data_IF_020742525986
#
_entry.id   IF_020742525986
#
_cell.length_a   1.000
_cell.length_b   1.000
_cell.length_c   1.000
_cell.angle_alpha   90.00
_cell.angle_beta   90.00
_cell.angle_gamma   90.00
#
_symmetry.space_group_name_H-M   'P 1'
#
loop_
_entity.id
_entity.type
_entity.pdbx_description
1 polymer ?
#
# COMPACT_ATOMS: atom_id res chain seq x y z
N UNK A 1 -23.91 -16.75 3.21
CA UNK A 1 -23.30 -15.59 2.31
C UNK A 1 -22.04 -15.18 2.44
N UNK A 2 -21.71 -15.70 0.78
CA UNK A 2 -20.09 -15.35 0.82
C UNK A 2 -19.87 -13.50 1.09
N UNK A 3 -19.20 -12.87 1.71
CA UNK A 3 -18.91 -11.40 0.98
C UNK A 3 -18.01 -11.92 0.37
N UNK A 4 -19.00 -11.23 -0.87
CA UNK A 4 -18.08 -10.75 -2.38
C UNK A 4 -17.00 -10.10 -1.72
N UNK A 5 -15.93 -10.67 -1.72
CA UNK A 5 -14.62 -10.15 -1.35
C UNK A 5 -14.44 -9.62 -3.38
N UNK A 6 -14.56 -7.98 -2.96
CA UNK A 6 -13.93 -7.54 -4.29
C UNK A 6 -13.13 -8.01 -4.70
N UNK A 7 -12.99 -8.70 -6.19
CA UNK A 7 -12.06 -9.09 -7.10
C UNK A 7 -10.90 -7.48 -7.16
N UNK A 8 -9.74 -7.30 -6.47
CA UNK A 8 -9.21 -6.14 -6.52
C UNK A 8 -7.82 -6.88 -7.70
N UNK A 9 -8.01 -6.12 -8.82
CA UNK A 9 -7.10 -7.00 -9.92
C UNK A 9 -5.54 -6.38 -9.24
N UNK A 10 -4.93 -7.46 -9.11
CA UNK A 10 -3.46 -7.54 -8.58
C UNK A 10 -2.59 -6.95 -9.25
N UNK A 11 -2.30 -6.03 -9.63
CA UNK A 11 -1.25 -5.37 -10.24
C UNK A 11 -0.36 -4.66 -9.54
N UNK A 12 0.87 -4.73 -9.69
CA UNK A 12 1.97 -4.00 -9.07
C UNK A 12 1.99 -2.78 -9.68
N UNK A 13 2.67 -1.64 -8.78
CA UNK A 13 2.60 -0.32 -9.43
C UNK A 13 3.16 0.56 -8.27
N UNK A 14 3.58 1.64 -9.08
CA UNK A 14 4.90 2.40 -8.27
C UNK A 14 4.20 3.80 -7.71
N UNK A 15 4.72 4.21 -6.56
CA UNK A 15 3.79 5.56 -6.03
C UNK A 15 5.09 6.16 -5.20
N UNK A 16 4.83 7.75 -5.51
CA UNK A 16 5.55 8.70 -5.12
C UNK A 16 5.24 8.96 -3.77
N UNK A 17 6.05 8.47 -2.62
CA UNK A 17 5.48 9.03 -1.25
C UNK A 17 6.50 10.15 -0.50
N UNK A 18 5.90 10.72 0.25
CA UNK A 18 6.48 12.08 0.86
C UNK A 18 6.66 11.70 2.60
N UNK A 19 7.61 10.77 3.00
CA UNK A 19 8.51 10.77 4.11
C UNK A 19 8.81 11.99 5.00
N UNK A 20 9.09 12.97 4.50
CA UNK A 20 9.63 14.07 4.86
C UNK A 20 9.26 15.18 4.04
N UNK A 21 9.73 16.54 4.43
CA UNK A 21 9.91 17.59 3.27
C UNK A 21 10.68 17.77 2.79
N UNK A 22 12.28 16.61 2.83
CA UNK A 22 13.23 16.89 1.40
C UNK A 22 13.29 14.88 1.21
N UNK A 23 12.76 14.41 1.58
CA UNK A 23 12.60 13.06 1.49
C UNK A 23 11.46 12.26 1.06
N UNK A 24 11.19 12.47 -0.76
CA UNK A 24 10.23 11.90 -1.40
C UNK A 24 10.97 10.68 -1.74
N UNK A 25 10.17 9.51 -2.24
CA UNK A 25 10.95 8.54 -2.53
C UNK A 25 9.51 7.57 -3.25
N UNK A 26 10.18 7.22 -4.83
CA UNK A 26 9.41 6.05 -5.44
C UNK A 26 9.48 4.80 -4.22
N UNK A 27 8.47 4.03 -4.12
CA UNK A 27 7.78 3.00 -3.83
C UNK A 27 7.06 2.25 -4.44
N UNK A 28 7.23 0.98 -4.52
CA UNK A 28 6.81 -0.27 -5.54
C UNK A 28 5.46 -0.63 -4.56
N UNK A 29 4.71 -1.07 -4.87
CA UNK A 29 3.36 -1.47 -4.03
C UNK A 29 3.35 -2.57 -4.45
N UNK A 30 3.27 -4.39 -4.06
CA UNK A 30 3.72 -5.50 -4.52
C UNK A 30 2.32 -5.99 -3.69
N UNK A 31 1.17 -6.33 -5.18
CA UNK A 31 0.03 -7.41 -3.98
C UNK A 31 0.95 -8.23 -4.11
N UNK A 32 0.32 -9.61 -2.63
CA UNK A 32 0.52 -10.91 -2.10
C UNK A 32 -0.50 -11.61 -1.89
N UNK A 33 -1.62 -10.81 -1.09
CA UNK A 33 -2.99 -11.47 -0.92
C UNK A 33 -4.28 -10.61 -1.15
N UNK A 34 -4.79 -11.12 -1.49
CA UNK A 34 -6.23 -10.11 -2.01
C UNK A 34 -6.43 -9.33 -0.21
N UNK A 35 -5.80 -8.12 -1.13
CA UNK A 35 -5.65 -7.09 0.37
C UNK A 35 -4.96 -6.61 1.33
N UNK A 36 -3.82 -7.67 0.67
CA UNK A 36 -2.66 -7.17 1.64
C UNK A 36 -1.26 -6.72 0.06
N UNK A 37 -0.68 -6.15 0.57
CA UNK A 37 0.54 -5.06 -0.19
C UNK A 37 1.68 -5.16 0.22
N UNK A 38 3.04 -5.73 -0.38
CA UNK A 38 4.00 -5.53 0.23
C UNK A 38 4.36 -4.15 -0.35
N UNK A 39 5.33 -2.87 0.70
CA UNK A 39 6.06 -2.22 0.22
C UNK A 39 7.18 -2.06 0.16
N UNK A 40 7.98 -1.75 -1.28
CA UNK A 40 9.17 -1.93 -1.88
C UNK A 40 10.03 -1.03 -1.49
N UNK A 41 10.92 -0.60 -0.89
CA UNK A 41 11.90 0.95 -1.81
C UNK A 41 13.38 0.17 -1.35
N UNK A 42 13.73 0.77 -3.09
CA UNK A 42 14.80 0.32 -3.74
C UNK A 42 15.34 -1.47 -3.71
N UNK A 43 13.83 -2.21 -3.72
CA UNK A 43 14.79 -3.87 -3.71
C UNK A 43 14.41 -4.30 -2.39
N UNK A 44 14.18 -3.18 -1.25
CA UNK A 44 14.08 -3.46 -0.20
C UNK A 44 12.68 -3.56 0.22
N UNK A 45 11.79 -4.71 1.17
CA UNK A 45 10.31 -4.91 1.36
C UNK A 45 10.77 -3.67 2.93
N UNK A 46 10.08 -2.66 3.04
CA UNK A 46 10.28 -1.79 4.46
C UNK A 46 8.62 -2.04 5.06
N UNK A 47 7.56 -2.19 4.73
CA UNK A 47 6.41 -3.09 5.20
C UNK A 47 5.37 -3.67 5.05
N UNK A 48 4.32 -4.28 5.01
CA UNK A 48 3.57 -4.71 4.30
C UNK A 48 2.38 -4.10 5.14
N UNK A 49 1.49 -3.89 4.14
CA UNK A 49 0.10 -3.10 4.37
C UNK A 49 -1.04 -3.98 4.30
N UNK A 50 -2.20 -4.57 4.89
CA UNK A 50 -3.59 -4.37 4.52
C UNK A 50 -4.00 -3.41 4.01
N UNK A 51 -5.16 -3.33 3.26
CA UNK A 51 -5.87 -2.41 2.78
C UNK A 51 -7.44 -3.06 3.49
N UNK A 52 -7.89 -2.09 4.21
CA UNK A 52 -9.45 -2.81 4.28
C UNK A 52 -10.19 -1.83 4.15
N UNK A 53 -11.65 -1.29 3.96
CA UNK A 53 -12.62 -0.79 3.91
C UNK A 53 -11.97 0.76 3.82
N UNK A 54 -11.19 1.01 2.72
CA UNK A 54 -10.68 2.31 2.08
C UNK A 54 -9.18 2.77 3.25
N UNK A 55 -8.84 2.08 3.69
CA UNK A 55 -7.89 1.90 4.67
C UNK A 55 -6.72 1.45 5.36
N UNK A 56 -5.27 1.62 4.70
CA UNK A 56 -4.27 1.09 5.09
C UNK A 56 -3.52 0.63 6.66
N UNK A 57 -3.36 -0.74 7.07
CA UNK A 57 -3.20 -0.65 8.14
C UNK A 57 -1.21 -1.59 8.00
N UNK A 58 -0.54 -1.52 8.73
CA UNK A 58 0.73 -1.86 8.81
C UNK A 58 0.82 -3.16 9.35
N UNK A 59 0.90 -4.72 8.77
CA UNK A 59 0.85 -5.74 9.65
C UNK A 59 2.16 -6.08 10.02
N UNK A 60 3.26 -5.98 9.13
CA UNK A 60 4.87 -5.76 9.12
C UNK A 60 5.34 -4.51 8.87
N UNK A 61 6.52 -4.67 9.93
CA UNK A 61 7.35 -2.87 10.05
C UNK A 61 6.45 -1.93 10.60
N UNK A 62 7.03 -0.73 10.26
CA UNK A 62 6.57 0.35 10.38
C UNK A 62 6.33 1.70 10.09
N UNK A 63 5.35 1.77 9.31
CA UNK A 63 5.21 3.03 8.32
C UNK A 63 4.53 4.16 9.62
N UNK A 64 4.92 5.42 9.03
CA UNK A 64 4.47 6.47 10.00
C UNK A 64 2.83 6.46 9.52
N UNK A 65 1.73 7.28 10.07
CA UNK A 65 0.28 7.36 10.01
C UNK A 65 0.31 8.05 8.96
N UNK A 66 0.92 9.20 8.20
CA UNK A 66 1.15 10.29 7.13
C UNK A 66 1.87 8.81 6.11
N UNK A 67 2.50 8.20 6.01
CA UNK A 67 2.54 7.83 4.87
C UNK A 67 1.59 6.32 4.98
N UNK A 68 1.07 5.93 5.89
CA UNK A 68 -0.10 4.82 5.66
C UNK A 68 -1.57 5.36 4.98
N UNK A 69 -1.77 6.91 4.81
CA UNK A 69 -2.82 7.63 4.59
C UNK A 69 -2.61 8.06 3.26
N UNK A 70 -1.46 8.14 2.77
CA UNK A 70 -0.68 8.45 1.11
C UNK A 70 -0.99 6.99 0.68
N UNK A 71 -0.33 6.03 1.09
CA UNK A 71 -0.55 4.57 0.29
C UNK A 71 -1.98 4.45 0.18
N UNK A 72 -2.97 4.38 1.65
CA UNK A 72 -4.47 4.53 1.09
C UNK A 72 -4.99 4.72 0.01
N UNK A 73 -4.52 6.39 -0.11
CA UNK A 73 -5.22 7.01 -1.31
C UNK A 73 -4.77 6.56 -2.86
N UNK A 74 -3.29 6.28 -2.71
CA UNK A 74 -2.48 5.72 -4.11
C UNK A 74 -3.57 4.14 -4.16
N UNK A 75 -3.32 3.26 -3.15
CA UNK A 75 -4.03 2.08 -3.68
C UNK A 75 -5.57 2.41 -4.02
N UNK A 76 -5.94 3.05 -3.83
CA UNK A 76 -7.68 3.20 -3.95
C UNK A 76 -7.94 4.02 -5.08
N UNK A 77 -6.89 4.84 -5.71
CA UNK A 77 -6.57 5.65 -7.12
C UNK A 77 -6.50 4.61 -8.17
N UNK A 78 -5.47 3.61 -7.56
CA UNK A 78 -5.31 2.51 -8.85
C UNK A 78 -6.05 1.76 -9.14
N UNK A 79 -6.57 1.25 -8.32
CA UNK A 79 -7.94 0.26 -8.40
C UNK A 79 -9.17 0.44 -8.08
N UNK A 80 -9.66 2.04 -7.91
CA UNK A 80 -11.03 2.59 -8.40
C UNK A 80 -11.49 1.92 -10.15
#
# INVERSE_FOLDING_TARGET
MLKQLAFIPQHQFHVLINFSKQDERVLAVLPNEAGRFRVVDQGNIIAEVNFDHDNCVCCKGRLKPKILSQLSHQIKEHYA
#
